data_IF_028329317958
#
_entry.id   IF_028329317958
#
_cell.length_a   1.000
_cell.length_b   1.000
_cell.length_c   1.000
_cell.angle_alpha   90.00
_cell.angle_beta   90.00
_cell.angle_gamma   90.00
#
_symmetry.space_group_name_H-M   'P 1'
#
loop_
_entity.id
_entity.type
_entity.pdbx_description
1 polymer ?
#
# COMPACT_ATOMS: atom_id res chain seq x y z
N UNK A 1 -25.54 1.06 -7.10
CA UNK A 1 -23.32 1.61 -7.32
C UNK A 1 -22.72 1.89 -6.31
N UNK A 2 -21.76 0.88 -6.24
CA UNK A 2 -20.73 1.81 -5.38
C UNK A 2 -19.93 3.58 -5.69
N UNK A 3 -19.93 3.91 -5.40
CA UNK A 3 -19.88 5.45 -5.50
C UNK A 3 -18.43 5.37 -4.84
N UNK A 4 -17.80 6.07 -6.06
CA UNK A 4 -16.26 6.51 -5.23
C UNK A 4 -15.65 8.10 -5.68
N UNK A 5 -14.77 8.16 -4.51
CA UNK A 5 -14.29 9.61 -4.36
C UNK A 5 -13.02 9.55 -4.92
N UNK A 6 -12.66 10.63 -5.27
CA UNK A 6 -11.52 10.46 -5.95
C UNK A 6 -10.37 11.56 -4.54
N UNK A 7 -8.91 11.37 -4.59
CA UNK A 7 -8.38 12.11 -3.46
C UNK A 7 -7.23 12.80 -4.39
N UNK A 8 -6.88 13.22 -3.53
CA UNK A 8 -5.82 14.32 -4.05
C UNK A 8 -3.92 13.42 -4.30
N UNK A 9 -3.64 13.29 -5.48
CA UNK A 9 -2.20 13.01 -5.43
C UNK A 9 -1.15 13.73 -4.65
N UNK A 10 -0.52 12.45 -4.07
CA UNK A 10 0.90 13.54 -3.30
C UNK A 10 1.81 12.99 -3.68
N UNK A 11 2.90 13.66 -3.20
CA UNK A 11 4.19 13.08 -3.58
C UNK A 11 5.31 12.28 -2.19
N UNK A 12 6.58 12.73 -2.40
CA UNK A 12 7.24 11.78 -1.29
C UNK A 12 7.28 13.14 -0.09
N UNK A 13 7.57 14.26 -0.48
CA UNK A 13 7.22 15.54 0.06
C UNK A 13 6.20 15.11 1.32
N UNK A 14 5.04 14.77 1.03
CA UNK A 14 4.16 14.27 2.19
C UNK A 14 4.55 14.07 3.15
N UNK A 15 5.50 12.76 3.19
CA UNK A 15 5.27 12.10 4.80
C UNK A 15 5.82 13.64 5.70
N UNK A 16 6.51 14.55 5.25
CA UNK A 16 7.31 15.68 5.79
C UNK A 16 6.58 16.72 6.39
N UNK A 17 5.27 17.10 4.98
CA UNK A 17 4.78 18.05 5.26
C UNK A 17 3.03 17.85 5.39
N UNK A 18 2.69 16.58 5.57
CA UNK A 18 1.26 16.46 5.34
C UNK A 18 0.97 16.72 6.81
N UNK A 19 -0.61 17.17 7.12
CA UNK A 19 -1.22 18.35 8.38
C UNK A 19 -1.05 16.99 9.84
N UNK A 20 -1.40 15.90 9.28
CA UNK A 20 -0.79 14.75 10.57
C UNK A 20 -0.07 13.44 10.13
N UNK A 21 1.39 13.33 10.90
CA UNK A 21 1.92 12.25 10.49
C UNK A 21 1.69 11.38 11.72
N UNK A 22 2.00 9.89 11.54
CA UNK A 22 1.76 8.83 12.45
C UNK A 22 3.01 8.11 12.00
N UNK A 23 3.72 7.73 12.90
CA UNK A 23 4.75 6.59 12.31
C UNK A 23 4.45 5.40 13.57
N UNK A 24 4.55 4.61 13.12
CA UNK A 24 4.93 3.23 13.98
C UNK A 24 5.91 2.15 13.46
N UNK A 25 6.11 1.76 14.73
CA UNK A 25 7.49 0.11 14.39
C UNK A 25 6.97 -0.83 14.58
N UNK A 26 7.30 -1.81 14.53
CA UNK A 26 6.98 -3.21 14.55
C UNK A 26 8.08 -4.32 14.39
N UNK A 27 8.56 -4.92 15.72
CA UNK A 27 9.47 -5.87 16.25
C UNK A 27 9.03 -7.20 15.80
N UNK A 28 9.41 -7.55 14.37
CA UNK A 28 9.30 -8.59 13.25
C UNK A 28 10.29 -10.11 13.83
N UNK A 29 10.08 -11.07 13.94
CA UNK A 29 11.25 -12.27 13.98
C UNK A 29 11.09 -12.97 12.89
N UNK A 30 11.87 -12.18 11.85
CA UNK A 30 12.24 -12.63 10.51
C UNK A 30 12.77 -11.65 10.09
N UNK A 31 13.64 -11.78 9.27
CA UNK A 31 14.55 -11.27 8.29
C UNK A 31 13.65 -10.23 7.45
N UNK A 32 14.43 -9.25 7.36
CA UNK A 32 13.85 -7.91 6.37
C UNK A 32 13.71 -8.60 5.22
N UNK A 33 14.07 -9.64 4.69
CA UNK A 33 14.44 -10.20 2.79
C UNK A 33 12.99 -10.50 2.82
N UNK A 34 12.43 -11.60 3.85
CA UNK A 34 11.42 -12.16 4.07
C UNK A 34 10.46 -11.39 4.62
N UNK A 35 10.12 -10.29 5.10
CA UNK A 35 8.74 -9.46 5.37
C UNK A 35 9.27 -8.22 4.19
N UNK A 36 9.92 -7.94 3.48
CA UNK A 36 10.34 -7.33 1.99
C UNK A 36 9.79 -8.31 1.17
N UNK A 37 9.58 -9.36 0.67
CA UNK A 37 9.25 -10.31 -0.34
C UNK A 37 7.68 -10.89 0.00
N UNK A 38 7.24 -10.42 1.36
CA UNK A 38 5.83 -10.78 1.66
C UNK A 38 5.21 -9.68 1.63
N UNK A 39 5.92 -7.95 1.39
CA UNK A 39 4.94 -6.97 1.59
C UNK A 39 4.94 -6.56 -0.18
N UNK A 40 5.93 -7.04 -0.81
CA UNK A 40 5.52 -7.22 -2.38
C UNK A 40 5.08 -8.61 -3.28
N UNK A 41 4.82 -9.60 -2.61
CA UNK A 41 4.08 -10.84 -3.22
C UNK A 41 2.90 -10.44 -3.74
N UNK A 42 2.46 -11.26 -4.51
CA UNK A 42 1.07 -11.28 -5.74
C UNK A 42 -0.06 -10.83 -4.25
N UNK A 43 0.06 -11.48 -2.99
CA UNK A 43 -1.12 -11.17 -1.91
C UNK A 43 -0.25 -10.52 -0.82
N UNK A 44 0.13 -9.41 -0.66
CA UNK A 44 0.91 -8.68 0.51
C UNK A 44 -0.62 -8.32 1.29
N UNK A 45 -0.20 -8.33 2.47
CA UNK A 45 -0.33 -7.99 3.70
C UNK A 45 -1.51 -9.05 4.04
N UNK A 46 -1.52 -10.38 3.84
CA UNK A 46 -2.45 -10.75 3.58
C UNK A 46 -2.56 -11.66 5.32
N UNK A 47 -1.81 -11.22 6.32
CA UNK A 47 -1.46 -11.87 7.14
C UNK A 47 -2.41 -10.34 8.35
N UNK A 48 -3.04 -9.41 7.91
CA UNK A 48 -2.94 -8.28 8.32
C UNK A 48 -4.67 -8.33 8.64
N UNK A 49 -5.14 -8.54 9.78
CA UNK A 49 -6.68 -9.19 10.18
C UNK A 49 -7.83 -7.83 9.25
N UNK A 50 -7.15 -6.56 9.47
CA UNK A 50 -8.15 -5.74 8.97
C UNK A 50 -8.45 -5.52 7.55
N UNK A 51 -7.10 -6.27 6.74
CA UNK A 51 -7.12 -5.89 5.33
C UNK A 51 -7.70 -7.01 5.18
N UNK A 52 -8.28 -7.10 4.63
CA UNK A 52 -9.39 -8.61 4.41
C UNK A 52 -8.56 -9.28 2.72
N UNK A 53 -8.42 -8.21 1.72
CA UNK A 53 -7.82 -8.26 0.36
C UNK A 53 -7.15 -7.50 -0.26
N UNK A 54 -6.08 -7.64 -0.53
CA UNK A 54 -4.97 -7.11 -1.14
C UNK A 54 -4.55 -7.73 -2.46
N UNK A 55 -4.43 -6.75 -3.06
CA UNK A 55 -4.01 -7.25 -4.79
C UNK A 55 -3.81 -6.27 -6.16
N UNK A 56 -2.57 -7.13 -6.48
CA UNK A 56 -1.91 -5.54 -7.33
C UNK A 56 -2.69 -5.31 -8.32
N UNK A 57 -3.22 -4.97 -9.43
CA UNK A 57 -3.52 -4.64 -10.64
C UNK A 57 -3.25 -4.40 -11.57
N UNK A 58 -1.89 -4.19 -11.79
CA UNK A 58 -0.58 -3.81 -12.56
C UNK A 58 -0.29 -5.33 -12.93
N UNK A 59 0.25 -5.43 -13.89
CA UNK A 59 1.42 -6.65 -14.33
C UNK A 59 2.93 -6.23 -13.81
N UNK A 60 3.38 -7.67 -13.86
CA UNK A 60 4.71 -7.54 -13.12
C UNK A 60 5.06 -6.98 -14.24
N UNK A 61 6.93 -6.41 -14.18
CA UNK A 61 7.68 -6.27 -12.86
C UNK A 61 7.00 -5.09 -12.04
N UNK A 62 6.49 -5.15 -10.94
CA UNK A 62 6.31 -4.13 -10.27
C UNK A 62 7.23 -2.44 -9.92
N UNK A 63 6.91 -1.65 -9.57
CA UNK A 63 7.21 -0.95 -9.23
C UNK A 63 7.03 0.62 -9.15
N UNK A 64 7.69 1.64 -9.57
CA UNK A 64 6.89 3.03 -9.61
C UNK A 64 5.60 3.07 -10.68
N UNK A 65 4.54 3.59 -10.35
CA UNK A 65 3.43 3.41 -10.81
C UNK A 65 2.51 1.96 -10.84
N UNK A 66 3.04 1.14 -10.16
CA UNK A 66 2.42 -0.02 -9.71
C UNK A 66 0.72 0.33 -9.17
N UNK A 67 -0.22 -0.33 -9.85
CA UNK A 67 -1.28 0.14 -8.82
C UNK A 67 -1.99 -0.93 -8.34
N UNK A 68 -2.76 -0.92 -6.74
CA UNK A 68 -3.20 -2.40 -5.75
C UNK A 68 -4.97 -1.71 -5.34
N UNK A 69 -5.55 -2.64 -5.38
CA UNK A 69 -6.15 -2.41 -4.82
C UNK A 69 -6.47 -3.56 -3.13
N UNK A 70 -6.96 -2.43 -2.06
CA UNK A 70 -6.77 -2.77 -1.22
C UNK A 70 -8.33 -2.91 -0.36
N UNK A 71 -8.89 -3.94 0.71
CA UNK A 71 -10.15 -3.98 0.92
C UNK A 71 -10.16 -4.07 2.56
N UNK A 72 -10.79 -3.25 3.33
CA UNK A 72 -10.65 -2.94 4.58
C UNK A 72 -12.17 -3.31 5.48
N UNK A 73 -11.55 -3.90 6.75
CA UNK A 73 -13.13 -4.50 7.10
C UNK A 73 -14.13 -5.07 6.55
N UNK A 74 -13.60 -6.58 6.16
CA UNK A 74 -14.11 -7.39 5.07
C UNK A 74 -15.28 -6.75 4.05
N UNK A 75 -14.23 -5.88 3.34
CA UNK A 75 -14.71 -5.20 1.80
C UNK A 75 -15.62 -4.46 2.41
N UNK A 76 -15.99 -3.16 3.69
CA UNK A 76 -17.23 -2.59 3.88
C UNK A 76 -16.23 -1.39 3.63
N UNK A 77 -15.05 -0.91 3.07
CA UNK A 77 -14.48 0.34 2.09
C UNK A 77 -13.28 -0.77 1.19
N UNK A 78 -13.08 -0.22 -0.11
CA UNK A 78 -12.11 -0.67 -0.78
C UNK A 78 -11.15 0.85 -1.36
N UNK A 79 -9.93 0.56 -1.03
CA UNK A 79 -9.50 1.48 -1.91
C UNK A 79 -7.92 0.95 -3.17
N UNK A 80 -8.04 2.09 -3.97
CA UNK A 80 -7.34 2.46 -5.03
C UNK A 80 -6.19 3.14 -4.76
N UNK A 81 -4.56 2.09 -4.63
CA UNK A 81 -3.48 2.80 -4.44
C UNK A 81 -2.50 3.02 -5.25
N UNK A 82 -2.04 3.60 -5.76
CA UNK A 82 -1.04 3.92 -6.82
C UNK A 82 0.84 3.54 -5.91
N UNK A 83 1.53 3.18 -6.11
CA UNK A 83 3.12 3.45 -5.93
C UNK A 83 3.62 4.57 -6.49
N UNK A 84 4.53 5.23 -5.61
CA UNK A 84 5.12 6.47 -5.92
C UNK A 84 6.40 6.03 -5.89
N UNK A 85 6.87 5.51 -4.76
CA UNK A 85 8.40 4.72 -4.99
C UNK A 85 8.11 3.50 -4.68
N UNK A 86 9.50 2.85 -5.32
CA UNK A 86 9.60 1.19 -5.12
C UNK A 86 11.22 1.39 -5.27
N UNK A 87 11.60 0.82 -3.99
CA UNK A 87 13.14 0.43 -4.01
C UNK A 87 13.17 -0.86 -3.14
N UNK A 88 14.05 -1.84 -4.57
CA UNK A 88 14.05 -3.43 -3.78
C UNK A 88 15.57 -3.62 -3.13
N UNK A 89 16.31 -2.42 -3.18
CA UNK A 89 17.73 -2.67 -2.17
C UNK A 89 17.57 -1.79 -1.18
N UNK A 90 16.64 -0.79 -1.13
CA UNK A 90 16.59 -0.03 0.30
C UNK A 90 15.60 -0.79 1.20
N UNK A 91 14.91 -1.68 0.26
CA UNK A 91 13.17 -1.96 0.74
C UNK A 91 12.50 -1.36 1.33
N UNK A 92 12.36 -0.70 0.31
CA UNK A 92 11.21 0.51 0.58
C UNK A 92 10.61 1.10 -0.36
N UNK A 93 8.75 1.04 0.10
CA UNK A 93 8.11 1.70 -1.11
C UNK A 93 6.75 2.30 -0.66
N UNK A 94 6.43 3.91 -1.82
CA UNK A 94 5.34 4.33 -0.42
C UNK A 94 4.24 4.45 -2.01
N UNK A 95 3.27 4.81 -1.18
CA UNK A 95 1.80 4.34 -2.06
C UNK A 95 1.09 6.20 -1.26
N UNK A 96 -0.08 6.38 -2.25
CA UNK A 96 -1.02 7.13 -2.04
C UNK A 96 -2.43 6.65 -2.66
N UNK A 97 -3.46 6.49 -1.81
CA UNK A 97 -5.20 6.25 -1.98
C UNK A 97 -5.13 7.54 -3.47
N UNK A 98 -5.87 6.67 -4.42
CA UNK A 98 -6.02 7.77 -5.93
C UNK A 98 -7.71 7.67 -5.67
N UNK A 99 -8.38 6.64 -5.06
CA UNK A 99 -9.63 6.65 -4.85
C UNK A 99 -10.49 5.49 -3.65
N UNK A 100 -11.18 5.98 -3.06
CA UNK A 100 -12.13 4.98 -2.13
C UNK A 100 -13.85 4.91 -2.34
N UNK A 101 -14.04 4.04 -2.02
CA UNK A 101 -15.94 4.00 -1.79
C UNK A 101 -16.60 3.96 -0.36
#
# INVERSE_FOLDING_TARGET
MTHWFDLEPVGVDFFDTAPHIFTYSIDLAAEPDVVWAGLTADEPLSWCRLLTKVHYTSPRPYGVGTRRIAEVGGGAMQMREKFITWDDETRRHSFYVEQSN
#
